data_IF_346874387368
#
_entry.id   IF_346874387368
#
_cell.length_a   1.000
_cell.length_b   1.000
_cell.length_c   1.000
_cell.angle_alpha   90.00
_cell.angle_beta   90.00
_cell.angle_gamma   90.00
#
_symmetry.space_group_name_H-M   'P 1'
#
loop_
_entity.id
_entity.type
_entity.pdbx_description
1 polymer ?
#
# COMPACT_ATOMS: atom_id res chain seq x y z
N UNK A 1 -5.12 -8.27 -2.41
CA UNK A 1 -4.09 -8.61 -1.23
C UNK A 1 -3.54 -10.24 -2.16
N UNK A 2 -2.02 -10.75 -1.64
CA UNK A 2 -1.64 -11.90 -2.17
C UNK A 2 -1.90 -12.56 -0.90
N UNK A 3 -3.01 -14.31 -0.55
CA UNK A 3 -2.93 -14.72 0.45
C UNK A 3 -2.11 -16.05 -0.26
N UNK A 4 -1.00 -16.20 0.74
CA UNK A 4 -0.24 -17.45 0.43
C UNK A 4 -0.84 -17.95 1.90
N UNK A 5 -0.81 -20.03 1.55
CA UNK A 5 -0.96 -20.68 2.26
C UNK A 5 0.38 -21.33 3.06
N UNK A 6 0.54 -20.93 4.36
CA UNK A 6 1.79 -21.53 5.26
C UNK A 6 1.07 -22.39 6.08
N UNK A 7 1.97 -23.46 6.23
CA UNK A 7 2.16 -24.44 7.14
C UNK A 7 2.89 -23.96 8.43
N UNK A 8 2.75 -24.14 9.40
CA UNK A 8 3.28 -23.24 10.90
C UNK A 8 3.32 -24.37 11.91
N UNK A 9 4.34 -24.62 12.18
CA UNK A 9 4.33 -25.27 13.79
C UNK A 9 3.78 -24.20 14.83
N UNK A 10 3.74 -24.81 15.47
CA UNK A 10 3.09 -24.74 17.04
C UNK A 10 4.30 -23.57 17.76
N UNK A 11 3.86 -22.45 18.19
CA UNK A 11 4.87 -21.85 19.17
C UNK A 11 4.03 -21.07 20.40
N UNK A 12 5.34 -20.94 21.17
CA UNK A 12 4.43 -20.23 22.86
C UNK A 12 3.98 -19.33 22.47
N UNK A 13 3.65 -18.20 21.86
CA UNK A 13 2.70 -17.21 21.37
C UNK A 13 1.53 -18.03 20.16
N UNK A 14 1.37 -18.73 19.52
CA UNK A 14 0.20 -19.47 19.03
C UNK A 14 0.55 -21.31 19.22
N UNK A 15 -0.27 -21.18 19.92
CA UNK A 15 -0.40 -22.91 20.40
C UNK A 15 -0.90 -23.52 19.59
N UNK A 16 -1.78 -23.18 18.76
CA UNK A 16 -2.54 -23.82 17.73
C UNK A 16 -1.75 -23.91 16.25
N UNK A 17 -0.94 -24.83 16.04
CA UNK A 17 -0.43 -25.05 14.73
C UNK A 17 -1.29 -25.50 13.50
N UNK A 18 -0.87 -25.23 12.46
CA UNK A 18 -1.35 -25.92 11.12
C UNK A 18 -1.20 -25.16 9.85
N UNK A 19 -2.69 -24.85 9.45
CA UNK A 19 -2.54 -24.23 7.81
C UNK A 19 -2.74 -22.99 8.29
N UNK A 20 -2.27 -21.52 8.54
CA UNK A 20 -2.13 -20.74 8.39
C UNK A 20 -2.26 -19.71 7.05
N UNK A 21 -3.49 -19.15 6.60
CA UNK A 21 -3.31 -17.88 6.09
C UNK A 21 -2.43 -16.61 6.25
N UNK A 22 -1.38 -16.54 5.49
CA UNK A 22 -1.24 -14.91 5.68
C UNK A 22 -1.09 -14.11 4.62
N UNK A 23 -0.37 -13.00 4.38
CA UNK A 23 0.21 -11.98 3.20
C UNK A 23 1.16 -12.58 2.98
N UNK A 24 1.00 -12.92 1.58
CA UNK A 24 1.84 -12.86 0.88
C UNK A 24 2.83 -11.39 0.21
N UNK A 25 4.20 -11.22 -0.32
CA UNK A 25 4.90 -9.84 -1.09
C UNK A 25 3.86 -9.73 -1.81
N UNK A 26 3.83 -8.74 -2.22
CA UNK A 26 3.47 -8.04 -3.99
C UNK A 26 4.35 -7.25 -4.34
N UNK A 27 4.93 -7.18 -5.80
CA UNK A 27 6.10 -6.04 -6.22
C UNK A 27 5.35 -4.96 -6.47
N UNK A 28 6.07 -3.79 -6.17
CA UNK A 28 5.93 -2.10 -5.70
C UNK A 28 5.23 -1.53 -7.40
N UNK A 29 5.78 -2.23 -8.08
CA UNK A 29 5.66 -1.67 -9.62
C UNK A 29 3.79 -2.20 -9.56
N UNK A 30 3.35 -3.37 -9.23
CA UNK A 30 1.87 -3.44 -9.45
C UNK A 30 0.57 -3.01 -8.75
N UNK A 31 1.21 -2.08 -8.40
CA UNK A 31 0.85 -1.50 -6.96
C UNK A 31 0.44 0.36 -7.58
N UNK A 32 -1.15 0.71 -7.68
CA UNK A 32 -1.01 1.78 -7.91
C UNK A 32 -1.73 2.53 -6.65
N UNK A 33 -1.26 4.08 -6.17
CA UNK A 33 -1.91 4.68 -5.40
C UNK A 33 -3.30 5.14 -5.87
N UNK A 34 -4.54 5.05 -4.73
CA UNK A 34 -5.93 5.82 -5.03
C UNK A 34 -5.90 7.42 -4.31
N UNK A 35 -6.32 7.74 -5.03
CA UNK A 35 -6.13 9.64 -5.00
C UNK A 35 -7.66 9.49 -3.95
N UNK A 36 -7.53 9.73 -2.68
CA UNK A 36 -8.72 10.12 -1.78
C UNK A 36 -9.72 11.65 -2.08
N UNK A 37 -9.40 12.11 -3.57
CA UNK A 37 -10.52 13.08 -3.98
C UNK A 37 -11.01 12.80 -5.19
N UNK A 38 -10.49 11.93 -5.67
CA UNK A 38 -11.25 11.19 -7.29
C UNK A 38 -11.38 9.44 -7.27
N UNK A 39 -11.30 8.96 -6.07
CA UNK A 39 -11.28 7.66 -6.07
C UNK A 39 -10.93 6.71 -7.33
N UNK A 40 -9.83 7.36 -7.86
CA UNK A 40 -8.98 6.76 -8.75
C UNK A 40 -7.86 6.45 -8.45
N UNK A 41 -7.33 5.37 -8.97
CA UNK A 41 -6.01 5.00 -9.04
C UNK A 41 -5.29 5.80 -10.20
N UNK A 42 -3.95 6.47 -9.80
CA UNK A 42 -3.20 7.49 -10.26
C UNK A 42 -1.95 7.56 -9.87
N UNK A 43 -1.11 8.05 -11.03
CA UNK A 43 0.32 8.49 -11.09
C UNK A 43 0.82 9.28 -9.79
N UNK A 44 1.70 9.08 -9.37
CA UNK A 44 1.79 10.30 -8.23
C UNK A 44 3.02 11.60 -9.31
N UNK A 45 2.47 12.99 -9.12
CA UNK A 45 3.62 14.24 -9.11
C UNK A 45 4.24 14.37 -8.32
N UNK A 46 5.36 15.50 -8.07
CA UNK A 46 5.17 16.42 -6.83
C UNK A 46 5.42 17.61 -7.01
N UNK A 47 4.96 18.30 -6.47
CA UNK A 47 5.16 19.88 -6.12
C UNK A 47 5.91 20.29 -5.25
N UNK A 48 6.38 21.88 -5.55
CA UNK A 48 6.70 22.10 -4.14
C UNK A 48 6.02 23.76 -3.67
N UNK A 49 5.71 23.31 -2.30
CA UNK A 49 4.61 24.86 -1.74
C UNK A 49 5.48 25.73 -1.71
N UNK A 50 4.95 26.85 -1.68
CA UNK A 50 5.73 28.28 -1.31
C UNK A 50 6.33 28.31 -0.45
N UNK A 51 5.95 27.55 0.98
CA UNK A 51 7.16 27.33 2.00
C UNK A 51 8.27 26.10 2.04
N UNK A 52 7.95 25.80 1.01
CA UNK A 52 9.52 24.82 0.28
C UNK A 52 9.22 23.69 0.64
N UNK A 53 8.10 22.72 1.32
CA UNK A 53 7.40 21.19 1.41
C UNK A 53 7.21 20.74 -0.24
N UNK A 54 7.87 19.95 0.39
CA UNK A 54 7.88 19.00 -1.12
C UNK A 54 6.78 18.08 -1.24
N UNK A 55 5.92 17.96 -1.70
CA UNK A 55 4.37 17.70 -1.74
C UNK A 55 3.67 16.56 -2.77
N UNK A 56 3.31 15.60 -2.58
CA UNK A 56 2.68 14.51 -3.51
C UNK A 56 1.53 14.74 -4.44
N UNK A 57 1.42 14.96 -5.54
CA UNK A 57 0.25 15.00 -6.09
C UNK A 57 -0.29 14.29 -7.09
N UNK A 58 -1.55 14.44 -7.19
CA UNK A 58 -2.25 13.52 -7.97
C UNK A 58 -2.29 13.78 -9.42
N UNK A 59 -1.65 13.41 -10.31
CA UNK A 59 -1.73 13.32 -12.00
C UNK A 59 -2.79 13.68 -12.49
N UNK A 60 -3.99 13.12 -11.89
CA UNK A 60 -5.39 12.90 -13.00
C UNK A 60 -6.51 14.32 -12.25
N UNK A 61 -6.35 14.77 -11.16
CA UNK A 61 -6.82 15.84 -10.36
C UNK A 61 -6.39 17.02 -10.33
N UNK A 62 -5.24 17.11 -10.30
CA UNK A 62 -3.91 17.77 -9.61
C UNK A 62 -3.90 18.30 -7.82
N UNK A 63 -4.60 17.34 -7.12
CA UNK A 63 -4.87 17.81 -5.76
C UNK A 63 -4.04 16.73 -5.15
N UNK A 64 -3.57 17.60 -4.12
CA UNK A 64 -2.64 17.16 -2.96
C UNK A 64 -2.71 15.85 -2.31
N UNK A 65 -2.00 15.33 -2.20
CA UNK A 65 -2.14 13.96 -1.34
C UNK A 65 -1.49 14.38 0.27
N UNK A 66 -2.69 14.96 0.98
CA UNK A 66 -2.56 15.37 2.40
C UNK A 66 -2.79 13.84 3.14
#
# INVERSE_FOLDING_TARGET
>A
VNIITRHQRPTARQREGGIIEREGTIHLSNILVVCPACDRPTRIGFQVSETGEKMRVCKQCQETFE
#
